data_IF_676076452191
#
_entry.id   IF_676076452191
#
_cell.length_a   1.000
_cell.length_b   1.000
_cell.length_c   1.000
_cell.angle_alpha   90.00
_cell.angle_beta   90.00
_cell.angle_gamma   90.00
#
_symmetry.space_group_name_H-M   'P 1'
#
loop_
_entity.id
_entity.type
_entity.pdbx_description
1 polymer ?
#
# COMPACT_ATOMS: atom_id res chain seq x y z
N UNK A 1 5.06 39.01 11.07
CA UNK A 1 4.26 37.79 10.57
C UNK A 1 3.54 37.60 9.02
N UNK A 2 2.66 38.36 8.65
CA UNK A 2 2.05 38.42 7.24
C UNK A 2 3.01 38.02 6.17
N UNK A 3 3.95 39.05 6.25
CA UNK A 3 4.98 39.03 4.92
C UNK A 3 5.96 37.42 5.00
N UNK A 4 6.33 37.23 6.16
CA UNK A 4 6.87 35.86 6.40
C UNK A 4 6.56 34.60 5.53
N UNK A 5 4.86 34.60 6.10
CA UNK A 5 3.85 33.65 5.75
C UNK A 5 3.25 33.46 4.18
N UNK A 6 3.36 34.80 4.02
CA UNK A 6 3.05 34.97 1.97
C UNK A 6 4.76 35.04 1.28
N UNK A 7 5.55 35.44 1.57
CA UNK A 7 6.90 35.02 1.58
C UNK A 7 6.96 33.21 0.79
N UNK A 8 6.46 32.63 2.67
CA UNK A 8 6.57 30.87 2.34
C UNK A 8 5.51 30.24 1.25
N UNK A 9 4.31 31.01 1.51
CA UNK A 9 3.57 30.43 0.23
C UNK A 9 3.85 30.87 -1.43
N UNK A 10 4.70 31.81 -1.66
CA UNK A 10 5.21 32.18 -2.83
C UNK A 10 6.69 30.96 -3.07
N UNK A 11 7.31 31.35 -2.18
CA UNK A 11 8.40 30.14 -2.70
C UNK A 11 7.61 28.66 -2.65
N UNK A 12 7.23 28.36 -2.07
CA UNK A 12 6.20 26.79 -2.30
C UNK A 12 5.74 26.72 -3.29
N UNK A 13 4.95 27.44 -4.18
CA UNK A 13 4.20 27.45 -5.01
C UNK A 13 5.11 27.62 -6.16
N UNK A 14 6.20 28.48 -6.19
CA UNK A 14 7.29 28.83 -7.31
C UNK A 14 8.21 27.37 -7.14
N UNK A 15 8.41 26.83 -6.33
CA UNK A 15 9.07 25.58 -6.32
C UNK A 15 7.88 24.45 -6.82
N UNK A 16 6.72 24.02 -6.64
CA UNK A 16 5.94 23.50 -7.01
C UNK A 16 5.88 23.91 -8.99
N UNK A 17 5.90 24.56 -9.14
CA UNK A 17 5.69 25.61 -10.75
C UNK A 17 7.18 24.79 -11.15
N UNK A 18 8.18 25.01 -10.97
CA UNK A 18 9.58 24.77 -11.31
C UNK A 18 9.91 23.62 -11.53
N UNK A 19 9.27 22.91 -10.30
CA UNK A 19 9.84 21.16 -10.69
C UNK A 19 8.52 20.15 -11.25
N UNK A 20 7.47 21.20 -11.67
CA UNK A 20 6.35 20.64 -12.33
C UNK A 20 5.69 19.38 -11.79
N UNK A 21 5.26 19.84 -10.38
CA UNK A 21 4.48 19.13 -9.31
C UNK A 21 3.06 19.40 -9.49
N UNK A 22 2.42 19.05 -8.60
CA UNK A 22 0.94 18.90 -8.92
C UNK A 22 0.05 20.18 -7.57
N UNK A 23 -0.56 21.15 -7.72
CA UNK A 23 -0.91 22.16 -7.28
C UNK A 23 -0.74 21.57 -5.65
N UNK A 24 -1.40 20.27 -5.33
CA UNK A 24 -1.93 19.72 -3.92
C UNK A 24 -0.28 19.77 -3.62
N UNK A 25 0.46 19.64 -3.87
CA UNK A 25 2.13 19.04 -3.87
C UNK A 25 2.38 20.61 -3.21
N UNK A 26 2.59 21.65 -3.82
CA UNK A 26 2.58 23.04 -3.33
C UNK A 26 1.85 23.35 -2.09
N UNK A 27 0.64 23.18 -1.61
CA UNK A 27 -0.11 23.10 -0.47
C UNK A 27 0.72 22.17 0.65
N UNK A 28 1.03 21.27 -0.07
CA UNK A 28 1.81 20.11 1.38
C UNK A 28 2.87 20.56 1.50
N UNK A 29 3.60 21.11 0.38
CA UNK A 29 5.13 22.16 0.98
C UNK A 29 4.32 23.50 1.49
N UNK A 30 3.79 23.91 1.49
CA UNK A 30 3.89 25.41 2.02
C UNK A 30 3.02 25.13 3.37
N UNK A 31 1.91 23.84 3.65
CA UNK A 31 1.63 23.22 4.88
C UNK A 31 2.78 23.17 5.46
N UNK A 32 4.16 21.78 5.21
CA UNK A 32 4.82 21.89 6.11
C UNK A 32 5.78 22.59 6.73
N UNK A 33 5.98 23.90 5.69
CA UNK A 33 7.04 24.64 5.93
C UNK A 33 6.87 25.79 6.92
N UNK A 34 5.33 26.52 7.03
CA UNK A 34 4.30 27.18 7.40
C UNK A 34 4.59 27.52 8.74
N UNK A 35 4.80 25.94 9.44
CA UNK A 35 4.90 26.29 10.71
C UNK A 35 6.47 26.80 11.38
N UNK A 36 6.35 27.80 12.60
CA UNK A 36 7.35 28.36 13.00
C UNK A 36 8.02 27.76 14.75
N UNK A 37 8.00 27.11 14.82
CA UNK A 37 7.65 26.38 16.64
C UNK A 37 9.33 27.01 16.89
N UNK A 38 10.13 25.81 15.98
CA UNK A 38 11.23 26.11 17.23
C UNK A 38 12.07 26.89 17.03
N UNK A 39 12.17 27.32 15.36
CA UNK A 39 12.97 28.98 15.67
C UNK A 39 12.85 29.77 15.91
N UNK A 40 11.57 30.19 16.44
CA UNK A 40 10.84 31.04 17.08
C UNK A 40 11.05 30.87 18.61
N UNK A 41 10.98 30.08 19.07
CA UNK A 41 11.16 29.96 20.49
C UNK A 41 12.75 29.94 20.74
N UNK A 42 13.68 29.54 19.98
CA UNK A 42 14.81 29.51 20.09
C UNK A 42 15.28 31.02 20.59
N UNK A 43 14.72 32.11 19.38
CA UNK A 43 15.10 33.24 19.20
C UNK A 43 14.66 33.91 20.25
N UNK A 44 13.46 33.76 20.59
CA UNK A 44 12.81 34.28 22.04
C UNK A 44 13.79 33.99 23.18
N UNK A 45 13.96 32.95 23.51
CA UNK A 45 14.61 32.45 24.32
C UNK A 45 16.41 33.45 24.63
N UNK A 46 16.58 33.72 23.46
CA UNK A 46 18.26 34.28 23.06
C UNK A 46 17.66 36.05 22.83
N UNK A 47 16.51 36.80 22.22
CA UNK A 47 16.26 37.39 22.47
C UNK A 47 15.68 38.37 24.32
N UNK A 48 15.04 37.23 25.36
CA UNK A 48 15.17 37.28 26.69
C UNK A 48 16.00 37.65 27.26
N UNK A 49 17.62 36.93 26.85
CA UNK A 49 18.64 37.11 27.51
C UNK A 49 19.76 38.19 27.47
N UNK A 50 19.13 39.13 26.43
CA UNK A 50 19.82 40.29 25.84
C UNK A 50 19.09 41.48 26.17
N UNK A 51 20.05 42.51 26.99
CA UNK A 51 20.11 43.79 27.26
C UNK A 51 20.30 44.47 26.20
N UNK A 52 18.94 45.35 26.12
CA UNK A 52 19.42 46.93 25.56
C UNK A 52 20.19 47.52 26.43
N UNK A 53 21.39 49.15 25.47
CA UNK A 53 22.09 49.94 25.84
C UNK A 53 21.01 50.07 27.16
N UNK A 54 19.88 50.19 27.72
CA UNK A 54 19.35 51.14 28.24
C UNK A 54 18.92 50.20 29.72
N UNK A 55 19.58 48.68 29.74
CA UNK A 55 19.47 48.19 30.67
C UNK A 55 17.91 46.74 30.40
N UNK A 56 17.37 47.51 30.04
CA UNK A 56 16.15 46.17 29.81
C UNK A 56 16.33 45.09 28.53
N UNK A 57 15.23 44.70 28.93
CA UNK A 57 15.62 42.98 28.12
C UNK A 57 15.09 43.61 26.38
N UNK A 58 15.40 42.70 25.75
CA UNK A 58 15.46 42.96 24.06
C UNK A 58 13.81 42.63 23.44
N UNK A 59 13.32 41.54 24.37
CA UNK A 59 12.15 41.10 24.13
C UNK A 59 11.73 41.05 25.85
N UNK A 60 10.09 41.80 26.13
CA UNK A 60 9.48 41.73 27.07
C UNK A 60 8.16 40.20 27.22
N UNK A 61 7.81 40.62 28.34
CA UNK A 61 6.90 39.54 28.54
C UNK A 61 5.23 39.71 27.13
N UNK A 62 4.90 40.78 26.72
CA UNK A 62 3.97 40.96 26.12
C UNK A 62 4.18 40.48 24.60
N UNK A 63 5.91 40.66 24.42
CA UNK A 63 6.46 40.51 23.24
C UNK A 63 6.31 38.64 23.13
N UNK A 64 6.98 37.97 24.11
CA UNK A 64 6.91 36.77 24.26
C UNK A 64 5.34 36.30 24.43
N UNK A 65 4.35 36.56 24.73
CA UNK A 65 2.93 36.33 24.44
C UNK A 65 2.37 36.22 23.25
N UNK A 66 2.54 37.61 22.35
CA UNK A 66 2.67 37.66 21.42
C UNK A 66 2.79 36.57 20.41
N UNK A 67 4.25 36.30 20.57
CA UNK A 67 4.88 35.38 19.68
C UNK A 67 4.41 33.86 20.08
N UNK A 68 4.22 33.73 21.23
CA UNK A 68 3.54 32.24 21.63
C UNK A 68 2.30 32.35 20.98
N UNK A 69 1.51 32.88 20.81
CA UNK A 69 -0.18 33.02 20.46
C UNK A 69 0.35 32.94 18.88
N UNK A 70 1.33 33.64 18.40
CA UNK A 70 1.53 33.56 17.16
C UNK A 70 1.77 32.27 16.42
N UNK A 71 3.00 31.36 17.25
CA UNK A 71 3.72 30.21 16.82
C UNK A 71 2.16 28.87 17.01
N UNK A 72 1.38 28.92 18.22
CA UNK A 72 -0.44 28.47 18.28
C UNK A 72 -0.96 28.46 17.10
N UNK A 73 -1.28 29.37 16.33
CA UNK A 73 -2.16 30.13 15.29
C UNK A 73 -1.28 29.23 13.87
N UNK A 74 -0.03 29.31 14.08
CA UNK A 74 0.81 28.59 12.67
C UNK A 74 0.60 27.42 12.43
N UNK A 75 0.80 26.76 13.99
CA UNK A 75 1.03 25.29 13.79
C UNK A 75 -0.19 24.73 13.37
N UNK A 76 -1.09 25.57 14.16
CA UNK A 76 -2.80 24.91 13.77
C UNK A 76 -3.44 25.06 12.25
N UNK A 77 -2.78 26.09 11.39
CA UNK A 77 -3.32 26.59 10.32
C UNK A 77 -2.50 26.07 9.29
N UNK A 78 -1.03 25.29 9.99
CA UNK A 78 0.06 24.30 9.08
C UNK A 78 -0.67 23.29 9.27
N UNK A 79 -0.84 22.54 10.52
CA UNK A 79 -1.73 20.82 10.74
C UNK A 79 -2.86 20.69 9.56
N UNK A 80 -3.76 21.75 9.45
CA UNK A 80 -4.91 21.64 8.82
C UNK A 80 -5.21 21.57 7.52
N UNK A 81 -3.78 22.54 7.04
CA UNK A 81 -3.69 22.85 5.44
C UNK A 81 -2.67 20.90 5.01
N UNK A 82 -1.70 20.74 6.22
CA UNK A 82 -1.25 19.64 5.33
C UNK A 82 -2.06 18.23 5.57
N UNK A 83 -3.18 18.24 6.44
CA UNK A 83 -4.23 17.37 6.71
C UNK A 83 -4.76 17.31 5.42
N UNK A 84 -5.67 18.35 5.29
CA UNK A 84 -6.36 18.34 3.88
C UNK A 84 -5.39 17.82 2.72
N UNK A 85 -4.52 18.36 2.44
CA UNK A 85 -3.55 18.30 1.44
C UNK A 85 -3.39 16.40 0.91
N UNK A 86 -2.86 16.11 2.08
CA UNK A 86 -2.81 15.27 2.31
C UNK A 86 -3.72 14.21 2.02
N UNK A 87 -5.06 14.20 2.66
CA UNK A 87 -6.12 13.86 2.31
C UNK A 87 -6.87 13.47 0.96
N UNK A 88 -6.54 14.73 0.26
CA UNK A 88 -6.93 15.12 -1.23
C UNK A 88 -6.01 14.36 -1.69
N UNK A 89 -4.80 14.37 -1.83
CA UNK A 89 -3.95 13.68 -2.50
C UNK A 89 -4.07 12.02 -2.60
N UNK A 90 -4.26 11.70 -1.36
CA UNK A 90 -4.28 10.09 -1.36
C UNK A 90 -5.92 9.82 -2.11
N UNK A 91 -6.99 10.47 -1.95
CA UNK A 91 -8.14 10.42 -2.56
C UNK A 91 -7.41 10.63 -3.89
N UNK A 92 -6.70 11.33 -4.77
CA UNK A 92 -6.88 11.70 -6.31
C UNK A 92 -5.90 9.96 -6.40
N UNK A 93 -4.74 9.86 -5.64
CA UNK A 93 -4.27 8.48 -6.22
C UNK A 93 -4.68 7.42 -6.31
N UNK A 94 -6.17 7.57 -5.46
CA UNK A 94 -7.13 6.48 -5.98
C UNK A 94 -7.98 6.14 -6.85
N UNK A 95 -8.36 7.65 -7.26
CA UNK A 95 -8.70 8.20 -8.40
C UNK A 95 -8.39 8.10 -10.01
N UNK A 96 -6.95 8.43 -9.84
CA UNK A 96 -6.00 7.96 -10.59
C UNK A 96 -6.38 6.37 -11.64
N UNK A 97 -6.54 5.96 -12.85
CA UNK A 97 -6.77 5.02 -12.96
C UNK A 97 -5.16 4.70 -12.84
N UNK A 98 -5.22 3.73 -12.01
CA UNK A 98 -3.88 2.99 -12.35
C UNK A 98 -3.03 3.09 -13.54
N UNK A 99 -1.82 4.11 -13.61
CA UNK A 99 -1.46 3.90 -14.84
C UNK A 99 -1.04 2.47 -15.71
N UNK A 100 -1.57 3.02 -16.78
CA UNK A 100 -1.47 1.18 -17.22
C UNK A 100 0.32 0.61 -17.14
N UNK A 101 0.57 0.08 -16.71
CA UNK A 101 1.65 -0.87 -16.56
C UNK A 101 1.59 -1.69 -17.64
N UNK A 102 2.61 -0.97 -18.46
CA UNK A 102 2.64 -1.89 -20.00
C UNK A 102 2.38 -3.37 -19.43
N UNK A 103 1.10 -3.79 -20.34
CA UNK A 103 0.77 -5.46 -20.45
C UNK A 103 2.01 -6.50 -20.08
N UNK A 104 2.90 -6.22 -20.08
CA UNK A 104 4.19 -7.15 -20.25
C UNK A 104 4.73 -7.21 -18.23
N UNK A 105 4.35 -6.21 -18.00
CA UNK A 105 4.36 -6.81 -15.92
C UNK A 105 3.69 -7.55 -15.31
N UNK A 106 2.80 -8.97 -16.08
CA UNK A 106 2.16 -10.21 -15.31
C UNK A 106 2.30 -10.88 -14.07
N UNK A 107 2.86 -10.88 -13.26
CA UNK A 107 3.30 -11.43 -12.05
C UNK A 107 2.29 -11.56 -10.89
N UNK A 108 1.54 -12.81 -10.99
CA UNK A 108 0.94 -13.17 -9.79
C UNK A 108 1.83 -13.63 -8.50
N UNK A 109 1.15 -12.99 -7.18
CA UNK A 109 1.65 -13.25 -5.80
C UNK A 109 0.73 -13.44 -5.67
N UNK A 110 1.41 -15.02 -4.64
CA UNK A 110 0.20 -16.27 -3.94
C UNK A 110 0.59 -16.51 -3.16
N UNK A 111 0.02 -15.99 -1.91
CA UNK A 111 0.05 -16.34 -0.57
C UNK A 111 -0.52 -17.68 -0.01
N UNK A 112 0.27 -18.20 0.60
CA UNK A 112 0.27 -19.66 0.96
C UNK A 112 0.28 -19.73 2.25
N UNK A 113 -0.41 -20.51 2.96
CA UNK A 113 -0.21 -20.69 4.76
C UNK A 113 -0.89 -22.53 4.64
N UNK A 114 -1.50 -23.16 4.29
CA UNK A 114 -1.76 -24.29 4.28
C UNK A 114 -1.43 -25.31 2.66
N UNK A 115 -1.18 -26.16 3.31
CA UNK A 115 -0.58 -27.84 2.37
C UNK A 115 -1.24 -28.11 1.56
N UNK A 116 -2.51 -28.22 1.90
CA UNK A 116 -4.01 -28.87 1.48
C UNK A 116 -4.42 -28.42 0.12
N UNK A 117 -4.06 -27.36 0.61
CA UNK A 117 -5.04 -26.04 -0.71
C UNK A 117 -3.77 -25.28 -1.57
N UNK A 118 -2.44 -25.37 -0.97
CA UNK A 118 -1.27 -24.77 -1.85
C UNK A 118 -1.14 -25.53 -3.25
N UNK A 119 -1.28 -26.09 -3.67
CA UNK A 119 -1.23 -26.50 -4.64
C UNK A 119 -2.20 -26.47 -5.72
N UNK A 120 -3.37 -26.24 -5.30
CA UNK A 120 -5.32 -26.03 -6.39
C UNK A 120 -4.69 -24.35 -6.28
N UNK A 121 -4.14 -23.65 -5.44
CA UNK A 121 -3.77 -22.05 -5.66
C UNK A 121 -3.03 -21.98 -6.75
N UNK A 122 -1.63 -22.34 -6.74
CA UNK A 122 -0.94 -22.16 -7.12
C UNK A 122 -1.50 -22.99 -9.21
N UNK A 123 -2.36 -24.03 -8.88
CA UNK A 123 -2.98 -24.32 -10.06
C UNK A 123 -3.61 -23.37 -10.98
N UNK A 124 -4.31 -22.74 -10.16
CA UNK A 124 -5.02 -21.35 -10.51
C UNK A 124 -4.30 -20.55 -10.87
N UNK A 125 -3.30 -19.75 -10.38
CA UNK A 125 -2.28 -18.61 -10.68
C UNK A 125 -1.81 -19.53 -12.00
N UNK A 126 -1.59 -20.61 -12.17
CA UNK A 126 -0.65 -21.20 -13.75
C UNK A 126 -1.81 -20.93 -14.77
N UNK A 127 -2.94 -21.33 -14.46
CA UNK A 127 -4.50 -21.17 -15.61
C UNK A 127 -4.39 -19.14 -15.76
N UNK A 128 -4.64 -18.60 -14.27
CA UNK A 128 -4.69 -17.40 -14.67
C UNK A 128 -3.91 -16.51 -15.34
N UNK A 129 -2.49 -16.79 -14.87
CA UNK A 129 -1.41 -16.28 -15.81
C UNK A 129 -1.39 -15.99 -17.51
N UNK A 130 -0.69 -14.85 -18.21
CA UNK A 130 -0.43 -14.90 -19.48
C UNK A 130 0.41 -16.18 -19.92
N UNK A 131 0.59 -16.88 -20.45
CA UNK A 131 1.65 -18.23 -21.25
C UNK A 131 2.42 -17.88 -21.95
N UNK A 132 1.66 -16.55 -22.66
CA UNK A 132 3.18 -15.97 -23.61
C UNK A 132 3.90 -15.58 -23.43
N UNK A 133 4.11 -14.83 -22.12
CA UNK A 133 4.88 -13.79 -21.30
C UNK A 133 5.87 -14.61 -20.20
N UNK A 134 5.83 -15.99 -20.31
CA UNK A 134 6.75 -16.36 -19.63
C UNK A 134 7.04 -16.08 -18.07
N UNK A 135 6.42 -15.16 -17.41
CA UNK A 135 6.79 -14.77 -16.25
C UNK A 135 6.34 -15.40 -15.09
N UNK A 136 7.30 -14.76 -13.87
CA UNK A 136 7.48 -16.29 -12.76
C UNK A 136 5.70 -15.91 -11.93
N UNK A 137 5.45 -17.23 -11.40
CA UNK A 137 4.32 -16.58 -10.27
C UNK A 137 5.39 -16.87 -9.10
N UNK A 138 4.70 -15.74 -8.07
CA UNK A 138 5.92 -15.40 -6.67
C UNK A 138 4.58 -16.37 -5.77
N UNK A 139 5.02 -17.31 -4.77
CA UNK A 139 4.80 -17.78 -3.79
C UNK A 139 5.41 -17.24 -3.23
N UNK A 140 4.51 -16.89 -2.19
CA UNK A 140 5.18 -16.52 -0.59
C UNK A 140 4.36 -17.21 0.91
N UNK A 141 5.27 -17.37 1.62
CA UNK A 141 4.34 -17.67 3.00
C UNK A 141 4.51 -16.44 3.97
N UNK A 142 3.87 -15.61 4.53
CA UNK A 142 4.46 -15.00 6.02
C UNK A 142 3.64 -15.40 7.18
N UNK A 143 5.08 -15.47 7.70
CA UNK A 143 4.83 -15.87 9.39
C UNK A 143 5.47 -14.93 10.12
N UNK A 144 4.54 -14.90 11.04
CA UNK A 144 4.09 -14.42 12.15
C UNK A 144 5.75 -13.86 12.63
N UNK A 145 6.19 -12.77 13.54
CA UNK A 145 7.12 -12.43 14.65
C UNK A 145 6.67 -12.57 15.88
N UNK A 146 6.62 -13.78 16.26
CA UNK A 146 6.35 -14.54 17.62
C UNK A 146 7.57 -15.72 18.12
N UNK A 147 7.28 -16.38 19.33
CA UNK A 147 8.16 -17.26 19.35
C UNK A 147 7.73 -18.52 19.17
N UNK A 148 7.03 -18.94 18.08
CA UNK A 148 7.39 -19.77 17.25
C UNK A 148 7.96 -19.58 15.75
N UNK A 149 8.27 -18.14 15.75
CA UNK A 149 8.53 -17.81 14.36
C UNK A 149 9.84 -18.82 13.56
N UNK A 150 10.61 -19.39 14.22
CA UNK A 150 11.74 -20.31 13.48
C UNK A 150 11.14 -21.82 13.09
N UNK A 151 10.01 -21.95 13.86
CA UNK A 151 9.90 -23.14 13.29
C UNK A 151 8.32 -23.27 12.62
N UNK A 152 7.61 -21.77 12.51
CA UNK A 152 6.68 -21.49 11.23
C UNK A 152 7.37 -21.46 9.90
N UNK A 153 8.85 -20.90 10.34
CA UNK A 153 9.67 -20.66 9.13
C UNK A 153 10.39 -21.61 8.29
N UNK A 154 10.73 -22.71 9.26
CA UNK A 154 11.07 -24.03 8.37
C UNK A 154 9.63 -24.48 7.86
N UNK A 155 8.37 -25.05 8.40
CA UNK A 155 7.32 -25.26 7.93
C UNK A 155 7.33 -24.47 6.53
N UNK A 156 7.15 -23.03 6.70
CA UNK A 156 6.97 -22.35 5.47
C UNK A 156 8.18 -22.77 4.47
N UNK A 157 9.18 -22.75 4.87
CA UNK A 157 10.44 -23.13 3.15
C UNK A 157 9.54 -24.53 3.49
N UNK A 158 9.54 -25.54 3.75
CA UNK A 158 9.00 -26.89 3.32
C UNK A 158 8.06 -27.19 2.51
N UNK A 159 6.73 -25.99 2.76
CA UNK A 159 5.99 -25.86 1.89
C UNK A 159 6.03 -25.12 0.62
N UNK A 160 7.13 -24.47 0.39
CA UNK A 160 6.99 -23.50 -0.69
C UNK A 160 8.26 -24.30 -1.31
N UNK A 161 9.39 -25.11 -1.08
CA UNK A 161 9.97 -26.39 -1.55
C UNK A 161 8.92 -27.17 -2.66
N UNK A 162 7.86 -27.98 -1.62
CA UNK A 162 6.83 -28.25 -2.41
C UNK A 162 5.97 -27.87 -3.71
N UNK A 163 5.51 -26.71 -3.59
CA UNK A 163 4.68 -25.55 -4.42
C UNK A 163 6.11 -25.69 -5.34
N UNK A 164 7.34 -25.34 -5.35
CA UNK A 164 8.45 -25.51 -6.74
C UNK A 164 8.18 -26.52 -7.43
N UNK A 165 8.10 -27.69 -6.45
CA UNK A 165 8.44 -29.06 -7.44
C UNK A 165 7.05 -29.55 -7.92
N UNK A 166 6.29 -29.18 -7.32
CA UNK A 166 4.73 -29.18 -8.01
C UNK A 166 4.96 -28.41 -9.60
N UNK A 167 4.71 -27.34 -9.16
CA UNK A 167 5.15 -25.97 -10.15
C UNK A 167 6.43 -26.19 -11.95
N UNK A 168 7.18 -27.21 -11.19
CA UNK A 168 8.50 -27.88 -12.40
C UNK A 168 7.75 -28.64 -13.29
N UNK A 169 6.58 -29.54 -12.65
CA UNK A 169 5.96 -30.46 -13.25
C UNK A 169 4.96 -30.16 -14.22
N UNK A 170 4.64 -29.00 -14.04
CA UNK A 170 3.59 -27.94 -15.56
C UNK A 170 4.85 -26.90 -16.30
N UNK A 171 5.88 -27.03 -16.47
CA UNK A 171 7.18 -26.31 -16.58
C UNK A 171 6.78 -24.48 -16.68
N UNK A 172 6.42 -24.28 -15.10
CA UNK A 172 6.45 -22.84 -14.67
C UNK A 172 7.36 -22.59 -13.32
N UNK A 173 7.90 -21.63 -13.73
CA UNK A 173 8.91 -20.90 -12.73
C UNK A 173 8.01 -20.49 -12.20
N UNK A 174 8.18 -21.06 -10.40
CA UNK A 174 7.50 -20.42 -9.24
C UNK A 174 8.88 -19.86 -8.77
N UNK A 175 9.00 -18.30 -8.58
CA UNK A 175 9.75 -17.66 -7.23
C UNK A 175 9.33 -18.40 -5.64
N UNK A 176 10.12 -18.16 -4.46
CA UNK A 176 9.45 -18.44 -3.76
C UNK A 176 10.12 -17.54 -2.05
N UNK A 177 9.61 -17.20 -1.45
CA UNK A 177 9.74 -16.39 -0.40
C UNK A 177 9.19 -16.92 0.94
N UNK A 178 10.02 -17.19 1.78
CA UNK A 178 9.27 -17.01 3.44
C UNK A 178 9.58 -15.64 3.91
N UNK A 179 8.74 -14.96 4.25
CA UNK A 179 8.68 -13.50 4.82
C UNK A 179 7.71 -13.63 6.23
N UNK A 180 9.30 -12.82 7.27
CA UNK A 180 8.30 -12.48 8.74
C UNK A 180 7.84 -11.18 9.00
N UNK A 181 6.94 -11.10 9.35
CA UNK A 181 6.12 -9.89 9.77
C UNK A 181 4.87 -9.84 10.94
N UNK A 182 5.05 -8.52 11.47
CA UNK A 182 4.40 -8.75 12.98
C UNK A 182 2.54 -8.87 11.61
N UNK A 183 2.39 -8.39 10.72
CA UNK A 183 0.65 -8.61 10.59
C UNK A 183 1.22 -9.41 9.21
N UNK A 184 0.06 -10.45 8.81
CA UNK A 184 0.16 -11.30 7.85
C UNK A 184 0.07 -9.89 6.35
N UNK A 185 -1.21 -9.11 6.54
CA UNK A 185 -1.48 -8.15 5.26
C UNK A 185 -0.80 -7.30 5.10
N UNK A 186 0.30 -6.86 5.90
CA UNK A 186 1.21 -6.19 5.87
C UNK A 186 2.64 -7.39 4.95
N UNK A 187 2.88 -8.19 5.63
CA UNK A 187 3.76 -9.33 4.90
C UNK A 187 3.62 -9.17 3.00
N UNK A 188 2.05 -9.43 3.25
CA UNK A 188 1.76 -9.71 1.51
C UNK A 188 1.93 -8.02 1.00
N UNK A 189 1.14 -6.91 1.37
CA UNK A 189 1.05 -5.51 0.45
C UNK A 189 3.24 -5.83 0.46
N UNK A 190 3.97 -5.68 1.52
CA UNK A 190 5.67 -5.54 1.26
C UNK A 190 5.54 -6.43 0.16
N UNK A 191 5.41 -7.72 0.15
CA UNK A 191 5.50 -8.71 -0.94
C UNK A 191 5.50 -8.08 -2.23
N UNK A 192 4.28 -7.66 -2.52
CA UNK A 192 3.49 -7.67 -3.54
C UNK A 192 4.30 -6.12 -4.40
N UNK A 193 5.05 -5.20 -3.89
CA UNK A 193 5.60 -4.00 -3.89
C UNK A 193 6.99 -4.42 -4.12
N UNK A 194 7.65 -4.99 -3.50
CA UNK A 194 9.06 -5.88 -4.12
C UNK A 194 9.09 -6.61 -4.95
N UNK A 195 8.20 -7.69 -5.41
CA UNK A 195 7.91 -8.20 -6.48
C UNK A 195 7.57 -7.30 -7.68
N UNK A 196 6.82 -6.25 -7.46
CA UNK A 196 6.43 -5.75 -8.75
C UNK A 196 4.85 -6.28 -9.44
N UNK A 197 4.41 -7.19 -8.18
CA UNK A 197 3.23 -8.30 -8.79
C UNK A 197 1.99 -7.22 -8.68
N UNK A 198 1.63 -7.78 -10.13
CA UNK A 198 0.22 -6.98 -10.78
C UNK A 198 -0.82 -6.94 -10.18
N UNK A 199 -1.20 -8.73 -9.60
CA UNK A 199 -2.27 -8.96 -9.34
C UNK A 199 -1.86 -10.10 -7.46
N UNK A 200 -2.95 -10.26 -6.81
CA UNK A 200 -2.49 -10.83 -5.87
C UNK A 200 -3.96 -12.25 -5.45
N UNK A 201 -3.35 -13.30 -6.10
CA UNK A 201 -4.41 -14.72 -5.43
C UNK A 201 -4.26 -15.15 -4.48
N UNK A 202 -5.66 -15.22 -3.51
CA UNK A 202 -5.64 -15.21 -2.19
C UNK A 202 -6.77 -16.89 -1.97
N UNK A 203 -6.06 -17.80 -1.56
CA UNK A 203 -6.93 -18.96 -1.02
C UNK A 203 -8.10 -18.24 0.12
N UNK A 204 -9.16 -18.61 0.26
CA UNK A 204 -10.00 -18.58 1.29
C UNK A 204 -10.36 -19.67 1.73
N UNK A 205 -10.14 -20.16 2.98
CA UNK A 205 -10.07 -21.50 3.92
C UNK A 205 -11.13 -21.84 4.83
N UNK A 206 -11.85 -22.69 5.11
CA UNK A 206 -13.04 -23.10 5.45
C UNK A 206 -12.43 -23.47 7.35
N UNK A 207 -11.13 -23.45 7.53
CA UNK A 207 -10.89 -24.11 8.58
C UNK A 207 -11.05 -22.98 9.90
N UNK A 208 -10.57 -21.75 9.55
CA UNK A 208 -10.71 -20.42 10.38
C UNK A 208 -12.59 -20.08 10.80
N UNK A 209 -13.23 -20.93 11.40
CA UNK A 209 -14.61 -20.75 12.16
C UNK A 209 -13.69 -19.19 13.28
N UNK A 210 -12.79 -19.01 13.06
CA UNK A 210 -12.14 -17.72 13.66
C UNK A 210 -12.64 -16.65 13.08
N UNK A 211 -13.14 -16.22 13.25
CA UNK A 211 -13.93 -14.75 12.90
C UNK A 211 -14.20 -14.26 11.91
N UNK A 212 -15.34 -13.80 11.65
CA UNK A 212 -15.52 -12.69 10.93
C UNK A 212 -14.81 -11.56 11.05
N UNK A 213 -14.52 -11.48 12.32
CA UNK A 213 -13.41 -10.22 12.90
C UNK A 213 -12.02 -10.20 12.03
N UNK A 214 -11.42 -11.24 11.74
CA UNK A 214 -10.12 -11.56 11.53
C UNK A 214 -10.52 -11.18 10.03
N UNK A 215 -11.15 -11.82 8.83
CA UNK A 215 -11.48 -11.81 7.65
C UNK A 215 -11.93 -10.17 7.53
N UNK A 216 -12.52 -9.35 8.25
CA UNK A 216 -13.06 -8.13 8.17
C UNK A 216 -11.32 -7.22 8.81
N UNK A 217 -10.74 -7.54 9.35
CA UNK A 217 -9.45 -6.93 9.67
C UNK A 217 -8.46 -6.63 8.27
N UNK A 218 -8.20 -7.92 7.84
CA UNK A 218 -7.29 -8.82 7.32
C UNK A 218 -7.45 -7.89 6.22
N UNK A 219 -8.98 -8.11 5.82
CA UNK A 219 -9.50 -7.07 4.09
C UNK A 219 -9.23 -5.94 3.62
N UNK A 220 -9.46 -4.81 4.98
CA UNK A 220 -9.69 -3.86 5.50
C UNK A 220 -8.10 -3.60 5.18
N UNK A 221 -7.23 -4.27 5.97
CA UNK A 221 -5.83 -3.94 6.19
C UNK A 221 -5.08 -4.33 4.39
N UNK A 222 -5.60 -5.34 4.26
CA UNK A 222 -5.01 -5.80 2.62
C UNK A 222 -5.48 -4.31 1.54
N UNK A 223 -7.21 -4.45 1.43
CA UNK A 223 -7.84 -3.52 0.43
C UNK A 223 -7.02 -1.87 0.07
N UNK A 224 -6.72 -1.45 1.97
CA UNK A 224 -5.93 -0.48 2.11
C UNK A 224 -5.00 -0.15 1.88
N UNK A 225 -4.64 -0.61 0.78
CA UNK A 225 -2.60 -0.72 0.13
C UNK A 225 -1.99 -1.23 -1.19
N UNK A 226 -3.46 -1.86 -1.76
CA UNK A 226 -2.95 -2.69 -2.75
C UNK A 226 -4.21 -2.29 -3.37
N UNK A 227 -3.65 -1.30 -4.64
CA UNK A 227 -4.70 -0.52 -5.89
C UNK A 227 -4.57 -1.43 -7.27
N UNK A 228 -4.49 -2.51 -6.59
CA UNK A 228 -4.08 -3.68 -8.17
C UNK A 228 -5.37 -5.17 -7.55
N UNK A 229 -5.18 -5.99 -8.63
CA UNK A 229 -6.60 -7.14 -8.45
C UNK A 229 -6.36 -7.91 -7.54
N UNK A 230 -7.14 -8.23 -7.12
CA UNK A 230 -7.01 -9.35 -5.44
C UNK A 230 -7.65 -10.26 -6.14
N UNK A 231 -7.66 -11.61 -6.36
CA UNK A 231 -8.54 -12.72 -6.69
C UNK A 231 -9.01 -13.44 -5.36
N UNK A 232 -9.91 -13.62 -4.90
CA UNK A 232 -10.12 -14.85 -3.84
C UNK A 232 -10.80 -15.86 -4.21
N UNK A 233 -10.35 -16.81 -4.05
CA UNK A 233 -10.22 -18.23 -4.22
C UNK A 233 -11.07 -19.34 -3.37
N UNK A 234 -11.72 -19.71 -3.28
CA UNK A 234 -12.27 -20.98 -2.56
C UNK A 234 -12.81 -22.37 -3.37
N UNK A 235 -11.24 -23.24 -3.42
CA UNK A 235 -11.50 -24.25 -4.35
C UNK A 235 -11.71 -25.21 -3.59
N UNK A 236 -12.62 -26.23 -3.61
CA UNK A 236 -12.65 -27.41 -3.05
C UNK A 236 -12.47 -28.39 -4.40
N UNK A 237 -12.57 -28.08 -5.55
CA UNK A 237 -12.09 -29.48 -6.46
C UNK A 237 -10.94 -29.04 -7.30
N UNK A 238 -10.60 -30.09 -7.52
CA UNK A 238 -9.58 -29.68 -9.03
C UNK A 238 -9.96 -29.30 -9.72
N UNK A 239 -9.03 -27.98 -10.06
CA UNK A 239 -9.43 -27.27 -11.24
C UNK A 239 -9.75 -27.98 -12.72
N UNK A 240 -9.00 -29.27 -12.66
CA UNK A 240 -9.16 -30.32 -13.90
C UNK A 240 -10.34 -30.92 -14.11
N UNK A 241 -11.85 -30.39 -13.25
CA UNK A 241 -12.51 -31.27 -13.21
C UNK A 241 -13.71 -30.49 -13.58
N UNK A 242 -13.63 -28.78 -13.74
CA UNK A 242 -14.37 -27.80 -13.90
C UNK A 242 -14.87 -28.07 -15.64
N UNK A 243 -16.00 -27.94 -16.23
CA UNK A 243 -16.48 -27.94 -17.32
C UNK A 243 -16.96 -26.90 -17.60
N UNK A 244 -17.12 -25.91 -16.53
CA UNK A 244 -18.50 -24.65 -16.68
C UNK A 244 -18.06 -23.81 -15.80
N UNK A 245 -17.68 -22.26 -15.99
CA UNK A 245 -17.45 -21.61 -15.38
C UNK A 245 -18.82 -20.53 -15.89
N UNK A 246 -19.33 -20.26 -14.71
CA UNK A 246 -20.20 -19.05 -14.37
C UNK A 246 -19.81 -17.89 -13.81
N UNK A 247 -20.40 -16.94 -14.47
CA UNK A 247 -19.70 -15.58 -14.10
C UNK A 247 -21.10 -14.20 -13.46
N UNK A 248 -21.18 -14.70 -12.41
CA UNK A 248 -22.15 -13.30 -12.14
C UNK A 248 -21.59 -11.78 -11.71
N UNK A 249 -21.96 -11.62 -12.83
CA UNK A 249 -21.40 -9.42 -12.83
C UNK A 249 -22.15 -8.50 -12.28
N UNK A 250 -22.25 -7.94 -11.23
CA UNK A 250 -23.03 -6.76 -10.45
C UNK A 250 -23.04 -5.81 -11.52
N UNK A 251 -24.46 -5.16 -11.73
CA UNK A 251 -25.64 -4.29 -12.22
C UNK A 251 -24.26 -2.96 -12.60
N UNK A 252 -23.67 -2.69 -13.59
CA UNK A 252 -22.73 -1.34 -13.62
C UNK A 252 -21.14 -1.78 -13.52
N UNK A 253 -21.02 -3.17 -13.39
CA UNK A 253 -19.32 -3.51 -13.23
C UNK A 253 -18.44 -2.78 -14.44
N UNK A 254 -19.30 -2.92 -15.58
CA UNK A 254 -18.31 -2.37 -16.41
C UNK A 254 -17.76 -1.02 -16.34
N UNK A 255 -18.53 -0.13 -15.75
CA UNK A 255 -17.72 1.18 -14.97
C UNK A 255 -16.68 1.15 -14.14
N UNK A 256 -16.47 0.10 -13.19
CA UNK A 256 -15.90 -0.20 -12.46
C UNK A 256 -13.96 -0.52 -12.80
N UNK A 257 -13.12 0.64 -12.03
CA UNK A 257 -11.68 0.21 -12.60
C UNK A 257 -11.29 -1.04 -12.63
N UNK A 258 -10.65 -1.71 -13.72
CA UNK A 258 -10.05 -3.67 -13.47
C UNK A 258 -11.50 -4.16 -14.34
N UNK A 259 -12.71 -3.69 -14.71
CA UNK A 259 -13.66 -4.54 -15.35
C UNK A 259 -13.23 -5.67 -15.81
N UNK A 260 -12.56 -5.37 -16.83
CA UNK A 260 -11.96 -5.37 -18.51
C UNK A 260 -10.99 -6.99 -18.11
N UNK A 261 -9.60 -6.27 -16.92
CA UNK A 261 -8.76 -7.03 -16.25
C UNK A 261 -9.66 -8.72 -16.14
N UNK A 262 -10.54 -8.48 -14.70
CA UNK A 262 -10.61 -9.67 -14.34
C UNK A 262 -11.56 -10.49 -15.10
N UNK A 263 -12.15 -10.01 -16.37
CA UNK A 263 -12.95 -10.56 -17.30
C UNK A 263 -11.84 -11.44 -18.43
N UNK A 264 -10.88 -10.97 -18.89
CA UNK A 264 -9.62 -11.47 -19.40
C UNK A 264 -8.78 -12.61 -18.53
N UNK A 265 -9.24 -12.44 -17.38
CA UNK A 265 -8.41 -13.51 -16.51
C UNK A 265 -9.27 -14.60 -16.52
N UNK A 266 -11.07 -14.65 -16.30
CA UNK A 266 -11.53 -15.55 -16.27
C UNK A 266 -11.77 -15.93 -17.49
N UNK A 267 -11.40 -15.64 -19.28
CA UNK A 267 -11.18 -16.15 -20.53
C UNK A 267 -10.41 -17.36 -19.81
N UNK A 268 -9.16 -16.70 -19.91
CA UNK A 268 -7.07 -17.24 -19.58
C UNK A 268 -7.50 -18.77 -18.79
N UNK A 269 -8.54 -18.39 -17.96
CA UNK A 269 -8.61 -19.60 -16.78
C UNK A 269 -9.44 -20.66 -17.58
N UNK A 270 -10.73 -20.26 -18.60
CA UNK A 270 -11.23 -20.83 -19.48
C UNK A 270 -10.99 -21.87 -20.24
N UNK A 271 -9.82 -20.88 -21.27
CA UNK A 271 -8.87 -21.04 -22.28
C UNK A 271 -7.93 -22.42 -22.16
N UNK A 272 -7.41 -22.46 -20.50
CA UNK A 272 -6.21 -23.07 -20.00
C UNK A 272 -6.93 -24.19 -19.50
N UNK A 273 -8.22 -24.67 -19.87
CA UNK A 273 -9.20 -25.97 -19.11
C UNK A 273 -10.27 -27.05 -20.09
N UNK A 274 -9.78 -25.92 -21.20
CA UNK A 274 -10.05 -26.95 -23.08
C UNK A 274 -8.87 -27.53 -23.00
#
# INVERSE_FOLDING_TARGET
>A
MVFGTVGKAIAAYVAAFFFRLPTLAGHMMFGLTSAHAAGAIAMVMVGMNMTTANGKPLIDEVMLNGIVIMILFTCVISSLITEWASRKTVLRERELPSEDVPDDDERILVPVKYKEYANRLVNLAIMARNQKLNRSIVAINVVYDDSNMRRNQRDGQQLLEQIQQYAAGSDVKVDTQVRIAANIANGIKHAFKEFQASEILIGMHMHDIETTAFWGQFHRSLFNGVNRQIIMARLYHPLATLRRIVVAVPSRAQYEPGFFRWMERLSRIAENLE
#
